data_IF_531092767095
#
_entry.id   IF_531092767095
#
_cell.length_a   1.000
_cell.length_b   1.000
_cell.length_c   1.000
_cell.angle_alpha   90.00
_cell.angle_beta   90.00
_cell.angle_gamma   90.00
#
_symmetry.space_group_name_H-M   'P 1'
#
loop_
_entity.id
_entity.type
_entity.pdbx_description
1 polymer ?
#
# COMPACT_ATOMS: atom_id res chain seq x y z
N UNK A 1 -9.29 12.03 -13.04
CA UNK A 1 -7.63 11.12 -13.45
C UNK A 1 -7.22 10.59 -12.04
N UNK A 2 -7.82 10.63 -11.23
CA UNK A 2 -6.61 9.90 -9.84
C UNK A 2 -6.69 8.62 -8.89
N UNK A 3 -7.69 7.93 -10.04
CA UNK A 3 -7.70 6.51 -9.56
C UNK A 3 -6.78 5.56 -9.83
N UNK A 4 -6.03 5.64 -11.45
CA UNK A 4 -4.79 4.55 -11.97
C UNK A 4 -3.72 4.65 -11.48
N UNK A 5 -3.67 5.94 -10.77
CA UNK A 5 -1.88 6.38 -9.98
C UNK A 5 -2.06 5.59 -8.89
N UNK A 6 -3.42 5.61 -8.11
CA UNK A 6 -3.23 4.78 -6.43
C UNK A 6 -3.57 3.48 -6.46
N UNK A 7 -3.65 2.89 -7.51
CA UNK A 7 -3.80 1.53 -7.91
C UNK A 7 -2.41 1.21 -7.61
N UNK A 8 -1.51 1.60 -8.76
CA UNK A 8 -0.23 1.53 -9.15
C UNK A 8 0.64 1.43 -7.67
N UNK A 9 0.52 2.72 -6.95
CA UNK A 9 0.85 2.54 -5.79
C UNK A 9 0.61 1.38 -4.66
N UNK A 10 -0.04 1.54 -4.51
CA UNK A 10 -0.68 0.17 -4.14
C UNK A 10 -0.02 -0.86 -4.35
N UNK A 11 -0.29 -1.45 -5.62
CA UNK A 11 0.97 -2.43 -6.33
C UNK A 11 2.47 -2.94 -5.84
N UNK A 12 2.95 -1.40 -6.15
CA UNK A 12 3.90 -1.16 -6.16
C UNK A 12 4.55 -1.13 -4.63
N UNK A 13 3.82 -0.82 -3.68
CA UNK A 13 3.92 -0.99 -2.07
C UNK A 13 4.10 -2.55 -1.41
N UNK A 14 2.98 -3.19 -2.38
CA UNK A 14 2.06 -4.27 -1.88
C UNK A 14 3.60 -5.39 -2.09
N UNK A 15 3.50 -5.31 -3.56
CA UNK A 15 4.92 -6.32 -3.82
C UNK A 15 6.37 -6.73 -3.54
N UNK A 16 6.83 -5.27 -2.51
CA UNK A 16 7.48 -5.32 -1.50
C UNK A 16 7.45 -5.78 -0.33
N UNK A 17 6.06 -6.50 0.05
CA UNK A 17 5.94 -7.23 1.31
C UNK A 17 5.93 -8.63 0.98
N UNK A 18 5.73 -9.08 0.07
CA UNK A 18 5.10 -10.47 -0.40
C UNK A 18 6.32 -11.33 0.37
N UNK A 19 7.63 -10.83 0.69
CA UNK A 19 8.38 -11.83 0.90
C UNK A 19 8.37 -11.94 2.52
N UNK A 20 7.18 -11.42 3.41
CA UNK A 20 6.91 -11.11 4.75
C UNK A 20 7.35 -10.72 5.65
N UNK A 21 8.78 -10.33 5.34
CA UNK A 21 9.47 -9.43 5.82
C UNK A 21 8.64 -8.35 6.82
N UNK A 22 9.72 -7.56 8.03
CA UNK A 22 9.35 -6.29 8.30
C UNK A 22 10.36 -5.13 7.26
N UNK A 23 9.65 -4.10 6.98
CA UNK A 23 10.54 -3.30 6.31
C UNK A 23 10.12 -1.62 6.37
N UNK A 24 10.80 -0.84 6.69
CA UNK A 24 10.83 0.25 7.05
C UNK A 24 10.37 1.29 6.10
N UNK A 25 9.23 2.31 6.53
CA UNK A 25 8.31 2.92 4.95
C UNK A 25 9.76 3.75 3.76
N UNK A 26 10.40 4.28 5.23
CA UNK A 26 11.76 5.19 4.29
C UNK A 26 12.25 4.59 3.52
N UNK A 27 12.34 3.14 3.51
CA UNK A 27 13.58 1.87 2.71
C UNK A 27 12.96 1.93 1.33
N UNK A 28 11.21 1.69 1.50
CA UNK A 28 10.41 1.49 0.64
C UNK A 28 10.23 2.67 -0.05
N UNK A 29 10.21 3.96 0.14
CA UNK A 29 10.13 4.77 -0.33
C UNK A 29 11.47 5.38 -1.14
N UNK A 30 12.60 5.28 -0.77
CA UNK A 30 13.75 5.43 -1.49
C UNK A 30 13.96 4.15 -2.56
N UNK A 31 13.90 3.30 -2.18
CA UNK A 31 13.57 1.94 -3.54
C UNK A 31 12.79 2.50 -4.31
N UNK A 32 11.22 2.51 -4.04
CA UNK A 32 10.25 2.99 -5.46
C UNK A 32 10.80 4.45 -5.64
N UNK A 33 11.39 5.30 -5.36
CA UNK A 33 11.86 6.57 -6.13
C UNK A 33 10.62 7.22 -5.25
N UNK A 34 9.48 7.18 -4.48
CA UNK A 34 8.02 7.89 -4.15
C UNK A 34 8.74 8.51 -2.64
N UNK A 35 6.99 9.90 -3.00
CA UNK A 35 7.41 10.08 -1.41
C UNK A 35 6.75 9.51 -0.42
N UNK A 36 7.29 10.34 0.61
CA UNK A 36 7.26 9.44 1.70
C UNK A 36 5.99 9.21 2.39
N UNK A 37 5.16 10.62 2.22
CA UNK A 37 3.66 10.73 2.18
C UNK A 37 2.82 9.45 1.69
N UNK A 38 3.08 9.08 0.03
CA UNK A 38 2.43 8.77 -0.56
C UNK A 38 2.43 6.95 -0.43
N UNK A 39 3.61 6.65 0.21
CA UNK A 39 3.95 5.53 0.61
C UNK A 39 3.30 5.04 2.22
N UNK A 40 3.33 5.99 3.27
CA UNK A 40 2.98 6.59 4.40
C UNK A 40 0.92 5.72 3.88
N UNK A 41 0.64 6.61 2.96
CA UNK A 41 -1.24 6.47 2.54
C UNK A 41 -1.25 5.36 2.49
N UNK A 42 -0.05 4.88 1.83
CA UNK A 42 -0.26 2.98 0.69
C UNK A 42 -0.41 2.26 1.99
N UNK A 43 0.85 2.34 2.93
CA UNK A 43 0.99 1.48 4.41
C UNK A 43 -0.75 1.45 5.04
N UNK A 44 -1.19 2.34 5.11
CA UNK A 44 -2.29 2.37 5.82
C UNK A 44 -3.27 2.24 5.26
N UNK A 45 -3.09 1.94 4.28
CA UNK A 45 -4.66 1.94 3.23
C UNK A 45 -4.32 0.50 3.56
N UNK A 46 -3.24 -0.66 2.93
CA UNK A 46 -3.07 -1.93 3.04
C UNK A 46 -3.36 -2.56 4.95
N UNK A 47 -3.10 -1.98 5.72
CA UNK A 47 -3.02 -2.08 6.88
C UNK A 47 -4.93 -2.41 7.31
N UNK A 48 -5.68 -0.93 7.04
CA UNK A 48 -6.97 -1.01 7.26
C UNK A 48 -7.82 -2.03 6.57
N UNK A 49 -7.43 -2.53 5.16
CA UNK A 49 -7.67 -3.51 4.83
C UNK A 49 -7.17 -5.13 5.03
N UNK A 50 -6.34 -4.90 6.12
CA UNK A 50 -6.35 -6.24 6.72
C UNK A 50 -4.62 -6.54 5.38
N UNK A 51 -4.31 -6.44 4.76
CA UNK A 51 -3.24 -7.06 4.09
C UNK A 51 -1.99 -6.47 4.07
N UNK A 52 -2.11 -5.27 5.32
CA UNK A 52 -0.28 -5.47 5.82
C UNK A 52 -0.80 -5.57 7.19
N UNK A 53 0.18 -5.43 8.24
CA UNK A 53 0.58 -5.01 9.89
C UNK A 53 1.78 -3.70 9.75
N UNK A 54 0.96 -2.61 10.51
CA UNK A 54 1.88 -1.76 11.13
C UNK A 54 2.75 -1.82 12.58
N UNK A 55 4.02 -1.54 12.54
CA UNK A 55 5.08 -2.29 13.77
C UNK A 55 5.45 -1.29 14.13
N UNK A 56 6.34 -0.98 15.03
CA UNK A 56 6.68 0.02 15.75
C UNK A 56 7.71 0.66 15.10
N UNK A 57 7.38 2.26 14.85
CA UNK A 57 9.27 2.93 13.91
C UNK A 57 8.85 3.22 12.91
N UNK A 58 7.43 3.12 12.15
CA UNK A 58 7.11 3.25 10.96
C UNK A 58 7.42 1.74 10.14
N UNK A 59 7.62 1.12 10.22
CA UNK A 59 7.29 -0.74 9.68
C UNK A 59 5.94 -1.31 9.05
N UNK A 60 6.40 -1.56 8.33
CA UNK A 60 5.22 -2.08 7.49
C UNK A 60 5.38 -4.07 7.02
N UNK A 61 4.77 -4.90 6.90
CA UNK A 61 4.77 -6.55 6.59
C UNK A 61 3.88 -6.37 6.32
N UNK A 62 3.57 -7.99 4.89
CA UNK A 62 2.64 -8.41 4.45
C UNK A 62 1.37 -8.76 5.49
N UNK A 63 0.36 -8.90 5.79
CA UNK A 63 -1.16 -9.16 6.28
C UNK A 63 -0.94 -10.75 6.48
N UNK A 64 -1.18 -11.57 8.05
CA UNK A 64 -0.79 -13.05 7.72
C UNK A 64 -2.37 -13.53 7.34
N UNK A 65 -3.11 -12.54 6.71
CA UNK A 65 -4.60 -13.33 6.97
C UNK A 65 -4.75 -13.55 5.09
N UNK A 66 -5.36 -14.43 4.98
CA UNK A 66 -5.45 -14.41 2.97
C UNK A 66 -6.83 -13.52 2.85
N UNK A 67 -6.27 -12.20 2.62
CA UNK A 67 -6.96 -11.08 1.59
C UNK A 67 -6.47 -11.22 0.43
N UNK A 68 -7.46 -11.18 -0.39
CA UNK A 68 -7.36 -11.26 -1.95
C UNK A 68 -7.12 -9.40 -1.89
N UNK A 69 -5.77 -9.18 -2.45
CA UNK A 69 -5.28 -7.88 -2.44
C UNK A 69 -6.28 -7.33 -3.79
N UNK A 70 -6.27 -7.83 -4.87
CA UNK A 70 -6.79 -7.40 -6.30
C UNK A 70 -8.29 -7.24 -5.90
N UNK A 71 -8.81 -7.93 -5.42
CA UNK A 71 -10.83 -7.57 -5.21
C UNK A 71 -10.42 -6.34 -4.17
N UNK A 72 -9.87 -5.54 -3.17
CA UNK A 72 -9.49 -4.83 -2.27
C UNK A 72 -8.85 -3.28 -3.12
N UNK A 73 -7.89 -3.86 -3.94
CA UNK A 73 -7.65 -2.49 -4.90
C UNK A 73 -8.53 -2.29 -5.69
N UNK A 74 -9.25 -2.97 -6.28
CA UNK A 74 -10.75 -3.06 -7.57
C UNK A 74 -11.83 -2.38 -7.13
N UNK A 75 -12.16 -2.35 -5.81
CA UNK A 75 -12.90 -1.61 -5.12
C UNK A 75 -12.58 -0.17 -4.32
N UNK A 76 -11.17 -0.05 -4.76
CA UNK A 76 -10.92 1.65 -4.24
C UNK A 76 -11.72 2.43 -5.40
N UNK A 77 -12.18 3.72 -5.19
CA UNK A 77 -13.09 4.48 -5.73
C UNK A 77 -12.12 5.09 -6.49
N UNK A 78 -12.54 4.95 -7.66
CA UNK A 78 -11.50 5.63 -8.79
C UNK A 78 -12.83 7.06 -8.26
N UNK A 79 -12.29 7.85 -7.97
CA UNK A 79 -12.58 9.51 -7.91
C UNK A 79 -13.18 9.73 -9.46
N UNK A 80 -14.71 9.21 -9.83
CA UNK A 80 -15.06 9.95 -11.17
C UNK A 80 -15.32 11.61 -10.25
N UNK A 81 -14.72 12.53 -10.85
CA UNK A 81 -14.98 13.76 -10.64
C UNK A 81 -16.70 13.82 -11.25
N UNK A 82 -17.39 14.18 -10.25
CA UNK A 82 -19.03 14.69 -11.00
C UNK A 82 -18.35 15.73 -11.50
N UNK A 83 -18.38 16.21 -12.46
CA UNK A 83 -18.68 17.36 -12.87
C UNK A 83 -19.60 18.55 -12.88
#
# INVERSE_FOLDING_TARGET
MGGGARHMLLWYVWIRLVDGAWHRLDDIARQLHLPQNAVSWAARFLSDNGLAELGEEDEIRLGKKHARFEEIVRDLPTFRGTV
#
